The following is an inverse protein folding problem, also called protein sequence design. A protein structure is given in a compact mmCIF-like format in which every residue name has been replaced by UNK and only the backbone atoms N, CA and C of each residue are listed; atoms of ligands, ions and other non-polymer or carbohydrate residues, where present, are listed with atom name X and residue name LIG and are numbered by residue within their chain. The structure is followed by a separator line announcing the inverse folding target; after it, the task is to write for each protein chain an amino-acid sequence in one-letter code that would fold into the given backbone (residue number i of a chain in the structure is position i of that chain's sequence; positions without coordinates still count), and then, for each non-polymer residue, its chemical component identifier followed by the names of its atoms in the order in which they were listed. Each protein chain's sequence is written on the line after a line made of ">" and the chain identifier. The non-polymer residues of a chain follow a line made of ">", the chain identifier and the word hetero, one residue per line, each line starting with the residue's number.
data_IF_393969914139
#
_entry.id   IF_393969914139
#
_cell.length_a   1.000
_cell.length_b   1.000
_cell.length_c   1.000
_cell.angle_alpha   90.00
_cell.angle_beta   90.00
_cell.angle_gamma   90.00
#
_symmetry.space_group_name_H-M   'P 1'
#
loop_
_entity.id
_entity.type
_entity.pdbx_description
1 polymer ?
#
# COMPACT_ATOMS: atom_id res chain seq x y z
N UNK A 1 18.48 -64.64 -30.53
CA UNK A 1 18.11 -64.27 -29.13
C UNK A 1 18.07 -62.59 -29.02
N UNK A 2 17.38 -62.07 -29.16
CA UNK A 2 17.26 -60.39 -29.38
C UNK A 2 16.31 -60.01 -27.70
N UNK A 3 17.24 -59.30 -27.05
CA UNK A 3 16.95 -58.86 -25.99
C UNK A 3 16.34 -57.19 -26.09
N UNK A 4 14.83 -57.04 -25.97
CA UNK A 4 14.65 -55.72 -26.23
C UNK A 4 14.31 -55.06 -25.13
N UNK A 5 15.76 -53.81 -25.15
CA UNK A 5 15.47 -52.94 -24.18
C UNK A 5 14.61 -52.13 -24.20
N UNK A 6 13.61 -52.08 -23.11
CA UNK A 6 12.39 -51.14 -22.42
C UNK A 6 13.48 -49.83 -22.22
N UNK A 7 13.16 -49.10 -23.17
CA UNK A 7 13.85 -47.57 -22.35
C UNK A 7 12.48 -46.77 -21.93
N UNK A 8 12.74 -46.58 -20.29
CA UNK A 8 11.34 -45.95 -19.18
C UNK A 8 11.54 -44.50 -19.28
N UNK A 9 10.78 -44.14 -20.38
CA UNK A 9 10.64 -42.81 -20.48
C UNK A 9 9.84 -41.54 -19.24
N UNK A 10 10.82 -41.68 -18.18
CA UNK A 10 10.18 -40.72 -17.28
C UNK A 10 9.96 -39.05 -17.72
N UNK A 11 8.33 -38.80 -18.01
CA UNK A 11 8.01 -37.66 -18.12
C UNK A 11 7.91 -37.07 -16.79
N UNK A 12 8.98 -36.28 -16.32
CA UNK A 12 8.78 -34.96 -15.52
C UNK A 12 7.52 -34.34 -15.72
N UNK A 13 6.74 -34.51 -15.15
CA UNK A 13 5.70 -33.15 -15.20
C UNK A 13 6.23 -32.25 -14.05
N UNK A 14 6.51 -30.89 -14.90
CA UNK A 14 6.82 -29.74 -14.54
C UNK A 14 5.26 -29.12 -14.01
N UNK A 15 5.02 -29.36 -13.25
CA UNK A 15 3.87 -28.34 -12.54
C UNK A 15 4.25 -27.28 -12.08
N UNK A 16 4.26 -25.78 -13.29
CA UNK A 16 4.35 -24.64 -13.18
C UNK A 16 3.58 -24.23 -12.30
N UNK A 17 3.79 -23.49 -10.95
CA UNK A 17 3.44 -22.84 -10.47
C UNK A 17 3.25 -21.38 -10.76
N UNK A 18 2.15 -20.84 -11.60
CA UNK A 18 1.82 -19.33 -12.09
C UNK A 18 2.42 -18.27 -11.12
N UNK A 19 3.16 -17.83 -10.74
CA UNK A 19 3.68 -16.68 -9.14
C UNK A 19 2.54 -15.38 -9.98
N UNK A 20 1.01 -15.52 -9.72
CA UNK A 20 0.30 -14.70 -9.31
C UNK A 20 1.17 -13.48 -8.74
N UNK A 21 1.11 -12.79 -9.04
CA UNK A 21 2.17 -11.44 -8.29
C UNK A 21 0.54 -10.56 -8.81
N UNK A 22 0.17 -10.50 -7.57
CA UNK A 22 -0.93 -9.49 -6.97
C UNK A 22 -0.81 -8.21 -8.03
N UNK A 23 -2.15 -7.84 -8.66
CA UNK A 23 -2.01 -7.36 -9.51
C UNK A 23 -2.55 -6.14 -8.82
N UNK A 24 -1.78 -4.91 -8.66
CA UNK A 24 -2.17 -3.12 -8.14
C UNK A 24 -3.02 -2.74 -8.85
N UNK A 25 -4.16 -2.61 -8.53
CA UNK A 25 -5.35 -1.99 -9.56
C UNK A 25 -5.44 -0.62 -8.76
N UNK A 26 -4.82 0.69 -9.48
CA UNK A 26 -5.11 2.21 -9.22
C UNK A 26 -6.70 2.27 -9.23
N UNK A 27 -7.78 1.76 -10.33
CA UNK A 27 -9.18 1.59 -9.92
C UNK A 27 -9.73 1.37 -8.66
N UNK A 28 -9.08 0.02 -8.46
CA UNK A 28 -9.48 -0.77 -7.31
C UNK A 28 -9.36 0.08 -5.61
N UNK A 29 -7.81 0.58 -6.15
CA UNK A 29 -7.54 1.72 -5.12
C UNK A 29 -7.98 2.63 -4.69
N UNK A 30 -8.44 3.83 -5.86
CA UNK A 30 -9.16 4.77 -5.66
C UNK A 30 -10.43 4.38 -5.05
N UNK A 31 -11.34 3.11 -5.59
CA UNK A 31 -12.48 3.02 -4.76
C UNK A 31 -12.55 2.78 -3.25
N UNK A 32 -11.78 2.14 -2.81
CA UNK A 32 -11.18 1.85 -1.52
C UNK A 32 -10.66 3.02 -0.74
N UNK A 33 -9.89 3.54 -1.27
CA UNK A 33 -9.68 5.25 -0.89
C UNK A 33 -10.82 6.35 -0.28
N UNK A 34 -12.19 6.24 -1.79
CA UNK A 34 -13.08 6.38 -1.26
C UNK A 34 -14.13 6.37 -0.08
N UNK A 35 -13.59 4.75 -0.04
CA UNK A 35 -14.65 4.55 1.08
C UNK A 35 -14.03 4.27 2.75
N UNK A 36 -12.58 4.49 2.20
CA UNK A 36 -11.87 4.36 3.76
C UNK A 36 -11.23 5.23 4.17
N UNK A 37 -10.80 6.17 3.44
CA UNK A 37 -9.98 7.09 4.10
C UNK A 37 -10.56 9.15 3.49
N UNK A 38 -11.24 8.84 2.13
CA UNK A 38 -11.70 10.44 2.42
C UNK A 38 -12.78 10.55 3.09
N UNK A 39 -13.08 10.38 4.36
CA UNK A 39 -13.53 10.75 5.55
C UNK A 39 -12.83 11.69 6.16
N UNK A 40 -11.74 11.61 6.71
CA UNK A 40 -10.68 12.10 7.04
C UNK A 40 -9.52 13.32 5.72
N UNK A 41 -9.32 12.18 5.00
CA UNK A 41 -8.34 13.05 3.76
C UNK A 41 -9.22 13.95 2.81
N UNK A 42 -10.23 13.48 2.53
CA UNK A 42 -11.17 14.08 1.53
C UNK A 42 -10.93 13.65 0.24
N UNK A 43 -11.80 13.97 -0.51
CA UNK A 43 -12.21 13.01 -1.68
C UNK A 43 -10.75 13.35 -2.78
N UNK A 44 -10.01 14.72 -2.89
CA UNK A 44 -9.38 14.98 -3.16
C UNK A 44 -8.07 15.04 -2.84
N UNK A 45 -7.92 14.16 -1.98
CA UNK A 45 -6.62 14.02 -1.03
C UNK A 45 -6.27 14.79 -0.52
N UNK A 46 -6.70 16.19 -0.60
CA UNK A 46 -6.39 17.08 0.30
C UNK A 46 -6.27 17.46 1.89
N UNK A 47 -6.36 17.00 2.58
CA UNK A 47 -6.40 16.60 3.67
C UNK A 47 -7.36 17.74 4.62
N UNK A 48 -7.13 18.19 5.48
CA UNK A 48 -7.74 19.43 6.22
C UNK A 48 -6.17 20.91 5.81
N UNK A 49 -7.20 21.93 5.86
CA UNK A 49 -6.29 22.79 5.86
C UNK A 49 -5.00 23.24 6.41
N UNK A 50 -5.78 23.07 7.65
CA UNK A 50 -5.05 23.39 8.64
C UNK A 50 -4.27 22.26 9.84
N UNK A 51 -3.73 20.74 8.66
CA UNK A 51 -3.10 19.84 9.36
C UNK A 51 -2.15 19.83 10.15
N UNK A 52 -0.83 20.50 10.14
CA UNK A 52 -0.01 21.25 10.81
C UNK A 52 0.00 21.70 11.70
N UNK A 53 -1.06 23.12 11.74
CA UNK A 53 -1.20 23.85 12.83
C UNK A 53 -2.63 24.01 14.19
N UNK A 54 -3.09 23.05 13.31
CA UNK A 54 -4.53 23.11 14.61
C UNK A 54 -4.53 21.64 14.59
N UNK A 55 -5.31 21.19 15.93
CA UNK A 55 -5.83 20.36 16.62
C UNK A 55 -7.50 20.30 16.00
N UNK A 56 -8.32 18.94 16.51
CA UNK A 56 -9.42 18.69 16.36
C UNK A 56 -9.75 19.19 17.58
N UNK A 57 -11.53 19.10 17.72
CA UNK A 57 -12.18 19.24 18.85
C UNK A 57 -11.85 18.62 20.05
N UNK A 58 -11.52 17.10 19.55
CA UNK A 58 -10.93 16.09 20.51
C UNK A 58 -9.16 16.06 21.07
N UNK A 59 -8.64 16.95 20.16
CA UNK A 59 -6.94 17.61 20.87
C UNK A 59 -6.34 16.31 19.93
N UNK A 60 -6.72 16.04 18.63
CA UNK A 60 -6.05 14.85 17.98
C UNK A 60 -5.48 16.06 16.68
N UNK A 61 -4.39 15.81 15.87
CA UNK A 61 -4.23 15.97 14.56
C UNK A 61 -4.76 15.76 13.87
N UNK A 62 -5.09 16.60 12.73
CA UNK A 62 -5.97 16.87 11.65
C UNK A 62 -5.08 16.07 10.30
N UNK A 63 -5.98 15.04 9.54
CA UNK A 63 -5.14 14.55 8.46
C UNK A 63 -4.78 15.35 7.71
N UNK A 64 -3.13 14.89 7.61
CA UNK A 64 -2.31 15.40 6.22
C UNK A 64 -2.98 15.52 4.74
N UNK A 65 -2.24 16.33 3.96
CA UNK A 65 -2.68 15.98 2.55
C UNK A 65 -2.11 14.79 2.14
N UNK A 66 -2.58 14.04 0.89
CA UNK A 66 -2.32 12.48 0.83
C UNK A 66 -1.84 12.86 -0.99
N UNK A 67 -2.02 14.11 -1.19
CA UNK A 67 -1.94 14.61 -3.21
C UNK A 67 -0.49 15.12 -3.07
N UNK A 68 0.29 14.95 -2.84
CA UNK A 68 2.44 15.25 -2.85
C UNK A 68 2.40 16.49 -2.44
N UNK A 69 1.42 17.80 -1.52
CA UNK A 69 1.25 18.63 -0.94
C UNK A 69 1.70 18.87 0.32
N UNK A 70 1.51 17.14 1.09
CA UNK A 70 2.23 17.35 2.50
C UNK A 70 3.22 16.55 2.43
N UNK A 71 3.72 15.43 3.56
CA UNK A 71 4.86 14.93 3.61
C UNK A 71 5.02 13.43 3.48
N UNK A 72 3.57 13.11 3.08
CA UNK A 72 3.27 11.72 2.35
C UNK A 72 4.18 10.99 2.04
N UNK A 73 4.90 11.70 0.94
CA UNK A 73 6.30 10.97 0.28
C UNK A 73 7.43 10.84 0.62
N UNK A 74 7.37 11.52 1.56
CA UNK A 74 8.65 10.97 2.44
C UNK A 74 9.00 9.83 3.48
N UNK A 75 8.08 9.16 3.56
CA UNK A 75 7.90 7.93 4.18
C UNK A 75 8.31 6.75 3.00
N UNK A 76 8.69 5.49 3.67
CA UNK A 76 8.89 4.46 2.66
C UNK A 76 7.47 3.72 2.40
N UNK A 77 7.15 3.49 1.56
CA UNK A 77 6.21 2.05 0.56
C UNK A 77 5.72 1.52 2.17
N UNK A 78 7.03 0.96 2.52
CA UNK A 78 6.28 -0.03 3.63
C UNK A 78 5.77 0.72 5.06
N UNK A 79 6.36 1.58 5.14
CA UNK A 79 5.70 2.86 6.80
C UNK A 79 4.41 3.33 5.82
N UNK A 80 4.29 3.57 4.88
CA UNK A 80 2.46 3.64 4.71
C UNK A 80 2.02 2.85 4.47
N UNK A 81 2.44 1.54 3.75
CA UNK A 81 1.64 0.07 4.12
C UNK A 81 1.31 -0.47 5.56
N UNK A 82 2.04 0.19 6.63
CA UNK A 82 1.84 -0.39 8.02
C UNK A 82 0.91 0.46 8.75
N UNK A 83 0.80 1.93 8.20
CA UNK A 83 0.00 3.25 8.76
C UNK A 83 -1.54 3.11 8.05
N UNK A 84 -1.66 2.68 6.74
CA UNK A 84 -3.00 2.12 6.45
C UNK A 84 -3.55 0.54 6.85
N UNK A 85 -2.43 -0.17 6.98
CA UNK A 85 -2.97 -1.59 7.36
C UNK A 85 -3.59 -1.14 8.98
N UNK A 86 -2.48 -0.70 9.97
CA UNK A 86 -2.03 -1.33 11.18
C UNK A 86 -2.48 -0.09 11.88
N UNK A 87 -2.48 1.04 11.22
CA UNK A 87 -2.38 2.75 12.00
C UNK A 87 -1.28 3.00 13.23
N UNK A 88 -1.07 3.84 13.37
CA UNK A 88 0.36 3.98 14.31
C UNK A 88 0.29 3.76 15.73
N UNK A 89 -0.78 3.24 16.44
CA UNK A 89 -1.07 2.71 17.47
C UNK A 89 -0.18 1.29 17.58
N UNK A 90 -0.13 0.61 16.49
CA UNK A 90 0.71 -0.61 16.29
C UNK A 90 2.04 -0.14 16.47
N UNK A 91 2.48 0.82 15.99
CA UNK A 91 4.18 1.00 16.41
C UNK A 91 4.07 2.15 17.66
N UNK A 92 2.86 2.57 18.06
CA UNK A 92 3.22 3.94 19.37
C UNK A 92 2.07 3.24 20.16
N UNK A 93 2.15 2.52 21.28
CA UNK A 93 0.84 2.09 22.29
C UNK A 93 -0.02 3.08 22.42
N UNK A 94 0.77 4.40 23.05
CA UNK A 94 0.32 5.27 23.42
C UNK A 94 -0.32 6.37 22.28
N UNK A 95 -0.09 5.75 21.12
CA UNK A 95 -1.28 7.08 20.32
C UNK A 95 -2.69 7.33 20.55
N UNK A 96 -3.30 8.24 20.81
CA UNK A 96 -4.56 8.63 20.66
C UNK A 96 -5.05 8.80 19.39
N UNK A 97 -4.19 9.35 18.52
CA UNK A 97 -5.24 9.73 16.99
C UNK A 97 -6.26 8.94 16.49
N UNK A 98 -6.25 9.40 15.95
CA UNK A 98 -7.48 8.85 14.93
C UNK A 98 -7.16 8.16 13.73
N UNK A 99 -5.85 7.83 13.06
CA UNK A 99 -5.12 6.83 12.09
C UNK A 99 -5.12 5.59 13.06
N UNK A 100 -6.05 5.23 12.91
CA UNK A 100 -6.08 3.64 13.49
C UNK A 100 -6.05 2.54 12.76
N UNK A 101 -5.60 2.32 11.35
CA UNK A 101 -5.55 1.66 10.67
C UNK A 101 -6.84 0.79 9.97
N UNK A 102 -6.88 -0.28 9.07
CA UNK A 102 -8.13 -0.90 8.74
C UNK A 102 -7.61 -2.28 8.55
N UNK A 103 -7.87 -2.95 9.31
CA UNK A 103 -6.91 -4.38 9.49
C UNK A 103 -7.80 -5.42 8.28
N UNK A 104 -9.08 -4.96 8.00
CA UNK A 104 -10.32 -5.80 7.48
C UNK A 104 -9.65 -5.76 6.14
N UNK A 105 -8.59 -4.54 5.30
CA UNK A 105 -8.43 -4.64 4.27
C UNK A 105 -7.16 -5.71 3.79
N UNK A 106 -7.12 -6.26 2.63
CA UNK A 106 -6.37 -7.34 2.40
C UNK A 106 -5.02 -6.63 2.26
N UNK A 107 -4.04 -7.29 1.86
CA UNK A 107 -2.37 -6.57 1.25
C UNK A 107 -2.61 -5.93 -0.10
N UNK A 108 -3.47 -6.96 -0.94
CA UNK A 108 -3.42 -6.03 -1.75
C UNK A 108 -3.92 -4.77 -2.32
N UNK A 109 -5.07 -4.87 -1.25
CA UNK A 109 -6.15 -3.60 -1.48
C UNK A 109 -5.31 -2.24 -0.59
N UNK A 110 -4.38 -2.57 0.54
CA UNK A 110 -3.70 -1.47 0.72
C UNK A 110 -2.47 -0.82 -0.31
N UNK A 111 -1.86 -1.93 -1.44
CA UNK A 111 -0.98 -1.67 -2.22
C UNK A 111 -1.79 -1.14 -3.24
N UNK A 112 -3.25 -0.92 -3.65
CA UNK A 112 -3.86 -0.53 -4.37
C UNK A 112 -4.31 1.09 -4.17
N UNK A 113 -4.32 0.92 -2.91
CA UNK A 113 -4.89 2.42 -2.53
C UNK A 113 -3.28 2.76 -2.17
N UNK A 114 -2.46 2.74 -2.17
CA UNK A 114 -0.95 3.63 -1.97
C UNK A 114 -0.88 3.84 -3.75
N UNK A 115 -0.57 3.13 -4.51
CA UNK A 115 -0.61 3.56 -5.49
C UNK A 115 -1.42 4.31 -6.39
N UNK A 116 -2.88 4.30 -6.61
CA UNK A 116 -3.59 5.48 -6.53
C UNK A 116 -3.11 6.64 -5.39
N UNK A 117 -2.82 6.92 -4.16
CA UNK A 117 -2.34 7.68 -3.39
C UNK A 117 -1.43 8.87 -4.60
N UNK A 118 -0.15 7.74 -4.87
CA UNK A 118 1.38 8.04 -5.74
C UNK A 118 0.82 8.33 -6.97
N UNK A 119 -0.46 7.91 -7.37
CA UNK A 119 -0.12 8.19 -9.24
C UNK A 119 -1.18 10.15 -9.07
N UNK A 120 -1.43 10.59 -7.98
CA UNK A 120 -1.50 11.74 -7.82
C UNK A 120 -0.92 12.76 -7.30
N UNK A 121 0.06 12.37 -7.25
CA UNK A 121 1.48 13.29 -7.34
C UNK A 121 1.83 14.46 -7.86
N UNK A 122 2.34 15.60 -7.76
CA UNK A 122 3.21 15.94 -8.61
C UNK A 122 4.50 15.39 -9.36
N UNK A 123 4.84 15.55 -10.74
CA UNK A 123 5.97 14.76 -11.43
C UNK A 123 7.52 15.52 -10.67
N UNK A 124 7.24 16.82 -10.31
CA UNK A 124 8.55 16.95 -9.20
C UNK A 124 8.71 15.91 -8.20
N UNK A 125 8.00 15.39 -7.52
CA UNK A 125 8.33 14.69 -6.20
C UNK A 125 9.43 13.65 -6.51
N UNK A 126 10.37 13.83 -5.60
CA UNK A 126 11.87 13.58 -6.46
C UNK A 126 11.78 11.72 -6.17
N UNK A 127 12.54 10.90 -7.53
CA UNK A 127 13.41 10.34 -7.85
C UNK A 127 13.32 9.20 -6.64
N UNK A 128 13.86 9.95 -5.56
CA UNK A 128 14.08 8.93 -4.17
C UNK A 128 13.06 8.20 -3.67
N UNK A 129 11.95 8.63 -3.77
CA UNK A 129 10.98 7.82 -3.59
C UNK A 129 10.15 6.73 -5.04
N UNK A 130 11.19 6.89 -5.91
CA UNK A 130 10.69 5.62 -6.61
C UNK A 130 11.65 4.50 -6.60
N UNK A 131 12.92 5.16 -5.83
CA UNK A 131 14.00 3.78 -6.15
C UNK A 131 13.52 3.03 -4.67
N UNK A 132 12.49 3.65 -3.64
CA UNK A 132 12.42 2.80 -3.01
C UNK A 132 11.80 1.58 -3.44
N UNK A 133 12.56 0.94 -3.72
CA UNK A 133 11.65 -0.39 -4.63
C UNK A 133 10.63 -1.06 -3.95
N UNK A 134 9.29 -1.45 -4.56
CA UNK A 134 8.46 -2.31 -3.49
C UNK A 134 9.51 -3.29 -3.43
N UNK A 135 9.23 -3.90 -1.59
CA UNK A 135 10.10 -4.69 -1.68
C UNK A 135 9.92 -6.22 -2.68
N UNK A 136 10.99 -6.89 -3.14
CA UNK A 136 10.62 -7.76 -4.31
C UNK A 136 10.29 -9.01 -3.35
N UNK A 137 9.14 -9.30 -3.26
CA UNK A 137 8.56 -10.49 -2.39
C UNK A 137 9.52 -11.45 -3.13
N UNK A 138 10.66 -11.97 -2.26
CA UNK A 138 11.19 -12.72 -2.04
C UNK A 138 10.74 -13.58 -1.00
N UNK A 139 9.79 -14.70 -2.01
CA UNK A 139 9.75 -15.57 -1.09
C UNK A 139 10.70 -16.77 -1.16
#
# INVERSE_FOLDING_TARGET
>A
MQTLKLISVLITLCIGHSIHAAEVDIFKGMKLYAENCAGCHMGNLAGHEEWDKSLDEDGHRRAPPLNGTGHTWHHSPAQLFHVIKYGFKKSNPDYEGKMLGNDALSDEDVWSILEFIKSTWPEKIPVSYTHLTLPTMQV
#
